data_IF_946851021925
#
_entry.id   IF_946851021925
#
_cell.length_a   1.000
_cell.length_b   1.000
_cell.length_c   1.000
_cell.angle_alpha   90.00
_cell.angle_beta   90.00
_cell.angle_gamma   90.00
#
_symmetry.space_group_name_H-M   'P 1'
#
loop_
_entity.id
_entity.type
_entity.pdbx_description
1 polymer ?
#
# COMPACT_ATOMS: atom_id res chain seq x y z
N UNK A 1 60.12 35.62 -21.51
CA UNK A 1 59.33 35.39 -22.66
C UNK A 1 60.05 33.96 -23.41
N UNK A 2 59.55 33.22 -23.96
CA UNK A 2 57.82 32.55 -23.49
C UNK A 2 58.22 30.56 -24.79
N UNK A 3 57.45 29.84 -23.89
CA UNK A 3 57.08 28.53 -24.18
C UNK A 3 57.90 27.71 -25.35
N UNK A 4 58.40 27.06 -25.37
CA UNK A 4 57.54 25.68 -24.95
C UNK A 4 56.88 24.63 -26.14
N UNK A 5 56.79 24.28 -26.90
CA UNK A 5 55.93 22.91 -27.90
C UNK A 5 55.98 21.70 -27.61
N UNK A 6 56.39 21.21 -26.87
CA UNK A 6 56.44 19.29 -27.08
C UNK A 6 54.81 18.72 -27.27
N UNK A 7 55.34 18.34 -28.58
CA UNK A 7 53.84 17.47 -29.16
C UNK A 7 53.79 16.06 -28.32
N UNK A 8 52.79 16.36 -27.58
CA UNK A 8 52.43 14.95 -26.33
C UNK A 8 50.93 13.95 -26.98
N UNK A 9 51.79 12.90 -27.40
CA UNK A 9 50.83 11.87 -27.65
C UNK A 9 49.58 11.68 -27.05
N UNK A 10 48.46 12.11 -27.68
CA UNK A 10 47.07 11.69 -26.38
C UNK A 10 46.69 10.16 -27.29
N UNK A 11 46.43 9.55 -25.26
CA UNK A 11 46.07 8.06 -25.35
C UNK A 11 44.87 8.44 -24.93
N UNK A 12 43.62 7.95 -25.80
CA UNK A 12 42.57 7.67 -26.12
C UNK A 12 41.89 6.87 -24.98
N UNK A 13 41.21 7.15 -23.64
CA UNK A 13 40.90 5.91 -22.74
C UNK A 13 39.62 5.51 -23.16
N UNK A 14 39.36 4.46 -23.45
CA UNK A 14 38.28 4.04 -23.90
C UNK A 14 37.55 3.42 -22.56
N UNK A 15 37.05 4.08 -21.80
CA UNK A 15 35.65 3.59 -20.68
C UNK A 15 34.74 2.67 -21.21
N UNK A 16 34.71 1.44 -21.38
CA UNK A 16 33.93 0.56 -21.56
C UNK A 16 32.82 0.66 -20.29
N UNK A 17 31.85 1.49 -20.04
CA UNK A 17 30.62 1.23 -19.22
C UNK A 17 30.32 -0.31 -19.34
N UNK A 18 30.35 -1.17 -18.42
CA UNK A 18 29.39 -2.21 -18.30
C UNK A 18 28.62 -1.85 -17.20
N UNK A 19 27.21 -1.96 -17.86
CA UNK A 19 25.77 -1.76 -17.31
C UNK A 19 25.67 -2.66 -16.14
N UNK A 20 25.91 -2.75 -15.23
CA UNK A 20 25.71 -3.82 -14.79
C UNK A 20 24.01 -4.33 -14.66
N UNK A 21 23.79 -5.26 -15.59
CA UNK A 21 22.00 -5.73 -15.78
C UNK A 21 21.74 -6.51 -14.67
N UNK A 22 20.91 -6.03 -13.76
CA UNK A 22 20.45 -6.24 -12.24
C UNK A 22 19.36 -7.34 -13.22
N UNK A 23 19.44 -8.98 -12.85
CA UNK A 23 18.28 -9.61 -13.33
C UNK A 23 16.62 -9.24 -12.21
N UNK A 24 16.16 -8.41 -13.43
CA UNK A 24 14.80 -8.24 -12.73
C UNK A 24 14.14 -9.88 -12.69
N UNK A 25 13.02 -9.99 -11.19
CA UNK A 25 12.30 -11.03 -11.54
C UNK A 25 10.97 -10.54 -11.26
N UNK A 26 10.30 -10.81 -11.62
CA UNK A 26 8.41 -10.55 -11.77
C UNK A 26 7.64 -11.56 -10.49
N UNK A 27 7.26 -11.28 -9.36
CA UNK A 27 6.73 -11.87 -7.93
C UNK A 27 5.23 -12.75 -8.52
N UNK A 28 5.14 -13.84 -9.16
CA UNK A 28 4.08 -14.23 -9.57
C UNK A 28 2.84 -14.40 -8.61
N UNK A 29 3.41 -14.61 -7.38
CA UNK A 29 2.27 -14.61 -6.29
C UNK A 29 1.93 -13.18 -5.77
N UNK A 30 2.72 -12.26 -5.97
CA UNK A 30 2.46 -10.76 -5.74
C UNK A 30 1.91 -10.15 -6.84
N UNK A 31 1.70 -11.01 -7.58
CA UNK A 31 1.21 -10.53 -8.57
C UNK A 31 -0.30 -10.60 -9.86
N UNK A 32 -0.80 -10.50 -10.05
CA UNK A 32 -2.32 -10.26 -10.64
C UNK A 32 -2.62 -9.52 -12.10
N UNK A 33 -3.06 -10.47 -13.20
CA UNK A 33 -3.49 -9.56 -14.34
C UNK A 33 -2.24 -9.35 -15.65
N UNK A 34 -1.29 -10.28 -15.59
CA UNK A 34 -0.13 -10.83 -16.35
C UNK A 34 -0.22 -11.57 -17.63
N UNK A 35 -1.23 -11.47 -18.13
CA UNK A 35 -1.39 -12.69 -18.98
C UNK A 35 -1.91 -13.95 -18.70
N UNK A 36 -1.98 -13.99 -17.28
CA UNK A 36 -2.64 -14.98 -16.61
C UNK A 36 -4.92 -14.71 -16.39
N UNK A 37 -5.50 -15.71 -16.50
CA UNK A 37 -6.59 -15.36 -16.38
C UNK A 37 -6.47 -14.76 -14.63
N UNK A 38 -7.16 -13.67 -14.43
CA UNK A 38 -7.88 -13.21 -12.46
C UNK A 38 -8.45 -13.92 -11.89
N UNK A 39 -9.09 -15.12 -12.45
CA UNK A 39 -9.47 -15.98 -11.45
C UNK A 39 -9.94 -17.46 -12.26
N UNK A 40 -9.62 -18.76 -12.08
CA UNK A 40 -10.08 -19.76 -12.34
C UNK A 40 -11.47 -20.10 -11.68
N UNK A 41 -12.65 -19.91 -11.95
CA UNK A 41 -13.89 -20.46 -11.71
C UNK A 41 -14.05 -21.14 -10.25
N UNK A 42 -13.80 -20.84 -9.23
CA UNK A 42 -13.72 -21.26 -7.72
C UNK A 42 -12.94 -21.57 -6.89
N UNK A 43 -11.39 -20.65 -7.51
CA UNK A 43 -10.35 -20.86 -6.71
C UNK A 43 -9.94 -19.70 -6.36
N UNK A 44 -10.33 -18.57 -5.73
CA UNK A 44 -9.80 -17.34 -5.59
C UNK A 44 -9.08 -16.49 -6.22
N UNK A 45 -8.45 -15.19 -5.78
CA UNK A 45 -6.83 -14.64 -6.29
C UNK A 45 -5.71 -15.65 -6.13
N UNK A 46 -4.95 -16.05 -6.88
CA UNK A 46 -3.95 -16.77 -6.21
C UNK A 46 -2.74 -16.21 -5.18
N UNK A 47 -2.38 -16.57 -4.41
CA UNK A 47 -1.41 -15.63 -3.80
C UNK A 47 -1.59 -14.56 -3.50
N UNK A 48 -3.27 -14.14 -3.17
CA UNK A 48 -3.63 -12.98 -2.65
C UNK A 48 -5.07 -13.31 -1.66
N UNK A 49 -5.10 -13.08 -0.56
CA UNK A 49 -6.51 -12.50 -0.05
C UNK A 49 -7.48 -11.56 -0.29
N UNK A 50 -8.27 -11.80 -0.15
CA UNK A 50 -9.72 -11.05 -0.79
C UNK A 50 -10.09 -10.90 0.26
N UNK A 51 -11.02 -9.69 0.77
CA UNK A 51 -11.81 -9.00 1.81
C UNK A 51 -12.25 -7.94 1.63
N UNK A 52 -13.51 -7.55 2.51
CA UNK A 52 -14.52 -6.38 2.07
C UNK A 52 -15.57 -6.59 3.07
N UNK A 53 -15.82 -5.12 3.55
CA UNK A 53 -16.91 -4.51 4.56
C UNK A 53 -17.73 -3.97 3.69
N UNK A 54 -19.10 -4.98 3.99
CA UNK A 54 -20.39 -4.85 3.05
C UNK A 54 -20.63 -5.13 1.53
N UNK A 55 -19.51 -5.89 1.56
CA UNK A 55 -19.80 -6.05 -0.02
C UNK A 55 -18.02 -6.50 -0.07
N UNK A 56 -18.30 -7.84 -0.37
CA UNK A 56 -17.25 -8.67 -0.77
C UNK A 56 -16.61 -8.09 -2.57
N UNK A 57 -15.24 -8.08 -2.67
CA UNK A 57 -14.95 -7.58 -3.92
C UNK A 57 -15.19 -9.06 -4.88
N UNK A 58 -16.20 -8.38 -6.26
CA UNK A 58 -15.95 -9.33 -6.98
C UNK A 58 -15.18 -9.59 -8.19
N UNK A 59 -14.55 -10.88 -8.19
CA UNK A 59 -13.59 -10.68 -8.96
C UNK A 59 -14.02 -11.48 -10.66
N UNK A 60 -13.71 -10.65 -11.98
CA UNK A 60 -13.91 -10.92 -13.11
C UNK A 60 -13.11 -12.07 -13.88
N UNK A 61 -12.93 -11.95 -15.43
CA UNK A 61 -12.00 -12.25 -15.62
C UNK A 61 -11.01 -11.26 -15.84
N UNK A 62 -11.34 -10.20 -16.19
CA UNK A 62 -10.75 -9.27 -16.52
C UNK A 62 -10.18 -8.19 -15.88
N UNK A 63 -10.94 -8.00 -14.59
CA UNK A 63 -10.77 -6.80 -13.19
C UNK A 63 -11.06 -7.98 -11.98
N UNK A 64 -11.18 -7.07 -11.19
CA UNK A 64 -11.46 -7.05 -10.13
C UNK A 64 -12.48 -6.07 -9.57
N UNK A 65 -13.78 -5.71 -9.28
CA UNK A 65 -14.77 -4.75 -8.32
C UNK A 65 -14.10 -4.42 -6.85
N UNK A 66 -13.21 -3.42 -6.58
CA UNK A 66 -12.93 -3.21 -5.08
C UNK A 66 -14.22 -2.68 -4.47
N UNK A 67 -15.16 -2.36 -5.43
CA UNK A 67 -16.36 -1.01 -4.72
C UNK A 67 -17.13 -0.99 -5.49
N UNK A 68 -18.38 -1.31 -5.26
CA UNK A 68 -19.85 -1.69 -6.46
C UNK A 68 -20.19 -0.20 -7.02
N UNK A 69 -21.02 0.13 -8.03
CA UNK A 69 -21.51 1.23 -8.19
C UNK A 69 -22.43 1.83 -7.66
N UNK A 70 -23.34 0.74 -6.26
CA UNK A 70 -24.28 0.49 -5.85
C UNK A 70 -24.59 -0.63 -5.02
N UNK A 71 -24.88 -0.48 -3.63
CA UNK A 71 -25.16 0.60 -2.87
C UNK A 71 -23.72 1.17 -2.57
N UNK A 72 -23.30 2.40 -1.88
CA UNK A 72 -22.19 3.07 -1.46
C UNK A 72 -21.76 2.45 -0.21
N UNK A 73 -20.83 3.38 0.66
CA UNK A 73 -20.07 2.96 1.73
C UNK A 73 -19.36 1.45 1.78
N UNK A 74 -18.84 0.82 0.96
CA UNK A 74 -18.61 -0.24 0.56
C UNK A 74 -16.62 -0.31 0.79
N UNK A 75 -16.14 -1.15 1.32
CA UNK A 75 -14.87 -1.37 1.51
C UNK A 75 -14.47 -2.94 0.69
N UNK A 76 -13.27 -2.45 0.24
CA UNK A 76 -12.68 -3.77 -0.37
C UNK A 76 -11.38 -3.87 -0.14
N UNK A 77 -10.72 -5.08 0.00
CA UNK A 77 -9.52 -4.96 -0.33
C UNK A 77 -8.40 -6.58 -0.50
N UNK A 78 -7.51 -6.24 -1.11
CA UNK A 78 -6.65 -7.48 -2.13
C UNK A 78 -5.38 -7.21 -0.70
N UNK A 79 -4.61 -8.13 -0.69
CA UNK A 79 -3.17 -8.41 0.02
C UNK A 79 -2.54 -9.70 -0.57
N UNK A 80 -1.42 -9.30 -0.96
CA UNK A 80 -0.81 -10.26 -1.07
C UNK A 80 -0.08 -11.03 0.19
N UNK A 81 -0.08 -12.48 -0.31
CA UNK A 81 0.19 -13.26 0.99
C UNK A 81 2.08 -13.37 0.93
N UNK A 82 2.64 -13.18 0.22
CA UNK A 82 3.99 -13.40 0.13
C UNK A 82 4.67 -11.49 0.40
N UNK A 83 5.84 -12.17 1.83
CA UNK A 83 6.94 -11.21 2.18
C UNK A 83 7.78 -10.91 0.90
N UNK A 84 7.85 -9.21 0.55
CA UNK A 84 9.23 -8.77 -0.75
C UNK A 84 10.10 -8.78 0.79
N UNK A 85 11.40 -9.92 0.17
CA UNK A 85 12.73 -9.87 0.75
C UNK A 85 13.39 -8.74 0.43
N UNK A 86 13.58 -7.77 -0.63
CA UNK A 86 14.24 -7.31 -1.66
C UNK A 86 13.79 -5.78 -0.86
N UNK A 87 15.28 -4.98 -0.79
CA UNK A 87 15.27 -3.37 -0.84
C UNK A 87 14.66 -2.58 -2.16
N UNK A 88 15.00 -4.03 -2.88
CA UNK A 88 14.25 -2.51 -4.57
C UNK A 88 13.80 -3.36 -5.10
N UNK A 89 12.42 -2.58 -5.34
CA UNK A 89 11.25 -2.97 -6.34
C UNK A 89 10.67 -1.89 -7.10
N UNK A 90 9.67 -2.62 -8.03
CA UNK A 90 9.13 -2.00 -8.79
C UNK A 90 7.50 -2.70 -8.77
N UNK A 91 6.60 -1.64 -8.39
CA UNK A 91 5.00 -2.59 -9.05
C UNK A 91 4.34 -1.05 -10.09
N UNK A 92 3.81 -1.59 -10.36
CA UNK A 92 2.65 -1.61 -11.62
C UNK A 92 1.56 -1.91 -11.43
N UNK A 93 0.33 -0.35 -11.32
CA UNK A 93 -1.04 -1.57 -10.62
C UNK A 93 -2.12 -0.62 -11.77
N UNK A 94 -2.87 -0.84 -12.69
CA UNK A 94 -3.68 -0.25 -13.63
C UNK A 94 -4.82 -0.45 -12.62
N UNK A 95 -5.53 0.62 -12.48
CA UNK A 95 -7.22 1.00 -11.84
C UNK A 95 -7.92 1.79 -12.97
N UNK A 96 -9.10 1.62 -12.14
CA UNK A 96 -10.10 2.77 -12.83
C UNK A 96 -11.12 3.17 -11.64
N UNK A 97 -11.29 4.27 -11.95
CA UNK A 97 -12.55 4.96 -11.17
C UNK A 97 -13.77 5.30 -11.69
N UNK A 98 -14.96 4.81 -11.97
CA UNK A 98 -16.05 5.64 -12.52
C UNK A 98 -17.06 5.87 -11.11
N UNK A 99 -18.00 6.60 -11.62
CA UNK A 99 -19.21 7.57 -11.25
C UNK A 99 -19.67 8.36 -11.52
N UNK A 100 -21.25 8.95 -10.82
CA UNK A 100 -21.76 9.84 -11.46
C UNK A 100 -20.80 11.20 -10.76
N UNK A 101 -21.46 12.50 -11.09
CA UNK A 101 -20.96 13.69 -10.99
C UNK A 101 -20.67 14.18 -9.45
N UNK A 102 -21.43 13.35 -8.79
CA UNK A 102 -21.13 13.82 -6.64
C UNK A 102 -20.45 12.60 -6.12
N UNK A 103 -20.66 11.44 -6.68
CA UNK A 103 -20.13 10.19 -6.20
C UNK A 103 -18.51 10.51 -5.67
N UNK A 104 -17.89 9.64 -4.96
CA UNK A 104 -16.58 9.39 -4.70
C UNK A 104 -15.88 8.38 -3.90
N UNK A 105 -14.96 8.31 -3.34
CA UNK A 105 -14.24 7.39 -2.39
C UNK A 105 -12.40 7.23 -2.90
N UNK A 106 -11.94 6.71 -2.72
CA UNK A 106 -10.65 6.08 -2.69
C UNK A 106 -9.96 4.53 -2.66
N UNK A 107 -9.16 4.84 -3.64
CA UNK A 107 -8.02 3.98 -3.36
C UNK A 107 -6.56 3.99 -3.51
N UNK A 108 -5.97 2.56 -2.73
CA UNK A 108 -4.51 2.93 -2.15
C UNK A 108 -3.96 1.79 -2.23
N UNK A 109 -2.88 2.06 -2.66
CA UNK A 109 -1.96 0.90 -2.65
C UNK A 109 -1.02 1.28 -1.27
N UNK A 110 -0.92 0.18 -0.74
CA UNK A 110 0.04 -0.42 0.28
C UNK A 110 1.29 -1.20 -0.04
N UNK A 111 2.24 -1.02 0.94
CA UNK A 111 3.47 -1.98 0.90
C UNK A 111 3.70 -1.59 3.03
N UNK A 112 3.59 -2.63 3.41
CA UNK A 112 3.40 -2.66 5.08
C UNK A 112 3.65 -3.43 5.46
N UNK A 113 3.83 -3.67 6.55
CA UNK A 113 4.74 -4.84 7.81
C UNK A 113 3.51 -5.97 7.92
N UNK A 114 2.13 -5.27 8.35
CA UNK A 114 1.38 -6.37 9.02
C UNK A 114 0.13 -5.96 7.98
N UNK A 115 -0.55 -6.83 7.06
CA UNK A 115 -2.11 -6.32 6.38
C UNK A 115 -2.68 -6.15 7.22
N UNK A 116 -3.51 -6.97 8.54
CA UNK A 116 -4.05 -6.99 9.38
C UNK A 116 -4.17 -5.66 10.40
N UNK A 117 -3.11 -4.77 10.39
CA UNK A 117 -2.79 -3.29 10.66
C UNK A 117 -4.04 -2.51 9.85
N UNK A 118 -4.20 -2.46 8.26
CA UNK A 118 -4.82 -1.91 7.68
C UNK A 118 -6.25 -2.29 7.37
N UNK A 119 -6.35 -3.66 6.60
CA UNK A 119 -7.43 -4.36 6.85
C UNK A 119 -8.03 -3.92 5.48
N UNK A 120 -9.24 -3.53 5.93
CA UNK A 120 -10.29 -2.53 4.58
C UNK A 120 -9.89 -1.03 4.64
N UNK A 121 -9.29 -0.64 6.04
CA UNK A 121 -9.17 0.68 6.29
C UNK A 121 -8.20 1.28 4.84
N UNK A 122 -8.77 2.78 5.21
CA UNK A 122 -8.59 3.80 3.63
C UNK A 122 -7.19 4.32 5.13
N UNK A 123 -6.52 5.49 4.00
CA UNK A 123 -5.68 6.13 4.82
C UNK A 123 -6.35 7.47 5.56
N UNK A 124 -7.65 7.56 5.67
CA UNK A 124 -8.68 8.29 6.45
C UNK A 124 -9.47 7.58 7.58
N UNK A 125 -8.92 6.14 7.77
CA UNK A 125 -9.47 5.50 8.80
C UNK A 125 -8.72 4.29 9.67
N UNK A 126 -7.62 3.94 8.91
CA UNK A 126 -6.82 3.32 9.20
C UNK A 126 -5.87 3.86 11.10
N UNK A 127 -5.65 3.40 11.70
CA UNK A 127 -4.76 3.45 13.04
C UNK A 127 -3.70 3.84 12.52
N UNK A 128 -2.80 3.15 13.18
CA UNK A 128 -1.25 2.87 13.43
C UNK A 128 -1.11 1.83 12.11
N UNK A 129 0.01 1.84 11.21
CA UNK A 129 0.72 1.27 10.51
C UNK A 129 1.79 1.82 10.77
N UNK A 130 3.15 0.37 9.74
CA UNK A 130 4.15 0.73 9.48
C UNK A 130 4.50 0.13 7.95
N UNK A 131 4.85 0.91 7.15
CA UNK A 131 5.02 0.91 6.11
C UNK A 131 4.95 2.06 5.37
N UNK A 132 3.99 2.31 4.06
CA UNK A 132 4.07 3.34 2.41
C UNK A 132 2.39 3.14 2.43
N UNK A 133 2.06 3.97 2.38
CA UNK A 133 0.84 4.28 1.50
C UNK A 133 0.76 5.35 0.51
N UNK A 134 0.18 4.47 -0.69
CA UNK A 134 -0.32 5.49 -2.22
C UNK A 134 -1.51 5.76 -2.16
N UNK A 135 -2.19 7.00 -1.63
CA UNK A 135 -3.40 7.15 -1.96
C UNK A 135 -3.92 7.77 -3.41
N UNK A 136 -4.76 7.29 -4.29
CA UNK A 136 -5.67 8.24 -5.67
C UNK A 136 -6.95 8.75 -4.36
N UNK A 137 -6.97 10.04 -4.58
CA UNK A 137 -8.51 10.61 -3.91
C UNK A 137 -9.15 11.82 -4.25
N UNK A 138 -10.01 12.18 -4.09
CA UNK A 138 -10.41 13.64 -4.39
C UNK A 138 -10.36 14.04 -2.80
N UNK A 139 -8.98 15.19 -2.36
CA UNK A 139 -8.98 16.23 -1.23
C UNK A 139 -9.07 17.67 -1.85
N UNK A 140 -9.37 18.41 -0.83
CA UNK A 140 -9.30 19.36 -0.82
C UNK A 140 -10.50 20.23 -1.61
N UNK A 141 -10.83 19.68 -2.85
CA UNK A 141 -11.62 19.93 -3.87
C UNK A 141 -11.03 19.10 -5.50
N UNK A 142 -9.40 18.53 -5.37
CA UNK A 142 -8.41 18.34 -5.92
C UNK A 142 -8.02 16.77 -5.91
N UNK A 143 -8.67 16.66 -7.18
CA UNK A 143 -8.66 14.48 -7.39
C UNK A 143 -6.90 14.66 -7.55
N UNK A 144 -6.35 13.90 -6.77
CA UNK A 144 -4.60 13.58 -7.23
C UNK A 144 -4.24 12.24 -6.28
N UNK A 145 -2.80 12.46 -6.35
CA UNK A 145 -2.07 10.96 -5.83
C UNK A 145 -1.26 11.44 -4.99
N UNK A 146 -1.32 11.00 -3.47
CA UNK A 146 -0.27 11.32 -2.13
C UNK A 146 -0.09 9.68 -1.78
N UNK A 147 1.23 10.27 -1.61
CA UNK A 147 2.09 9.43 -0.50
C UNK A 147 2.39 9.64 1.06
N UNK A 148 2.03 8.79 2.03
CA UNK A 148 1.99 8.92 3.59
C UNK A 148 2.94 7.85 3.75
N UNK A 149 3.55 7.91 5.17
CA UNK A 149 4.31 7.23 5.69
C UNK A 149 4.08 7.00 6.75
N UNK A 150 4.26 5.66 7.33
CA UNK A 150 3.92 5.67 8.63
C UNK A 150 5.59 4.19 9.45
N UNK A 151 5.78 4.88 10.89
CA UNK A 151 6.22 3.75 11.61
C UNK A 151 6.05 3.09 12.19
N UNK A 152 4.73 3.03 12.43
CA UNK A 152 3.82 2.49 13.62
C UNK A 152 3.51 3.48 14.83
N UNK A 153 4.07 4.51 15.36
CA UNK A 153 3.27 5.48 15.99
C UNK A 153 2.64 6.91 15.93
N UNK A 154 2.27 6.88 14.93
CA UNK A 154 1.16 7.63 13.93
C UNK A 154 -0.09 7.04 14.35
N UNK A 155 -1.20 7.53 14.89
CA UNK A 155 -2.25 7.42 14.79
C UNK A 155 -3.53 8.20 13.55
N UNK A 156 -3.33 7.95 12.20
CA UNK A 156 -4.24 8.49 11.15
C UNK A 156 -5.64 9.18 11.44
N UNK A 157 -6.06 7.89 11.94
CA UNK A 157 -7.75 7.62 12.40
C UNK A 157 -7.87 8.40 13.19
N UNK A 158 -7.00 9.35 14.15
CA UNK A 158 -6.96 10.41 15.15
C UNK A 158 -6.62 11.41 14.83
N UNK A 159 -5.69 11.24 13.19
CA UNK A 159 -5.62 12.56 12.84
C UNK A 159 -6.97 13.33 12.10
N UNK A 160 -6.76 14.89 13.30
CA UNK A 160 -7.78 15.92 12.13
C UNK A 160 -7.17 16.34 10.86
N UNK A 161 -6.06 16.06 10.39
CA UNK A 161 -5.69 16.70 9.39
C UNK A 161 -4.78 15.73 8.63
N UNK A 162 -5.21 14.63 8.11
CA UNK A 162 -4.36 13.69 7.49
C UNK A 162 -3.91 14.57 6.01
N UNK A 163 -4.28 15.24 5.44
CA UNK A 163 -3.33 16.31 4.12
C UNK A 163 -2.16 16.10 4.94
N UNK A 164 -2.26 17.06 5.68
CA UNK A 164 -0.50 17.23 6.07
C UNK A 164 0.32 16.88 6.28
N UNK A 165 -0.41 15.30 6.39
CA UNK A 165 0.96 14.39 6.79
C UNK A 165 1.55 13.33 5.28
N UNK A 166 1.03 13.93 4.26
CA UNK A 166 1.44 13.39 2.79
C UNK A 166 3.11 13.97 2.64
N UNK A 167 3.99 12.98 2.57
CA UNK A 167 5.19 13.71 1.98
C UNK A 167 5.53 13.87 0.44
N UNK A 168 4.94 13.95 -0.36
CA UNK A 168 4.78 13.60 -1.80
C UNK A 168 3.28 13.60 -2.11
N UNK A 169 2.64 15.06 -3.06
CA UNK A 169 1.59 14.60 -4.04
C UNK A 169 1.86 15.21 -5.66
N UNK A 170 0.88 15.06 -6.58
CA UNK A 170 0.42 15.43 -7.53
C UNK A 170 -1.40 15.58 -7.64
N UNK A 171 -1.38 16.34 -8.77
CA UNK A 171 -2.60 16.52 -9.04
C UNK A 171 -2.90 15.50 -10.69
N UNK A 172 -4.22 14.94 -10.43
CA UNK A 172 -4.32 13.71 -11.30
C UNK A 172 -5.69 13.78 -11.28
N UNK A 173 -6.78 13.58 -12.73
CA UNK A 173 -7.80 13.39 -12.66
C UNK A 173 -7.82 11.85 -13.37
N UNK A 174 -8.41 11.20 -11.77
CA UNK A 174 -8.39 9.56 -12.40
C UNK A 174 -9.82 9.05 -13.01
N UNK A 175 -10.91 9.87 -12.31
CA UNK A 175 -12.54 9.63 -12.55
C UNK A 175 -12.48 9.67 -13.82
N UNK A 176 -13.49 8.75 -14.72
CA UNK A 176 -14.45 8.28 -16.08
C UNK A 176 -13.43 9.10 -17.05
N UNK A 177 -11.96 8.42 -17.02
CA UNK A 177 -11.32 8.27 -18.02
C UNK A 177 -11.91 7.58 -19.31
N UNK A 178 -12.44 6.51 -19.30
CA UNK A 178 -12.80 5.32 -19.83
C UNK A 178 -11.68 4.10 -20.56
N UNK A 179 -10.47 4.86 -19.60
CA UNK A 179 -9.37 3.50 -19.45
C UNK A 179 -8.89 3.08 -18.33
N UNK A 180 -8.52 2.13 -18.13
CA UNK A 180 -7.41 1.96 -16.62
C UNK A 180 -6.09 3.23 -16.90
N UNK A 181 -5.96 3.57 -15.50
CA UNK A 181 -4.46 4.64 -15.22
C UNK A 181 -3.70 3.45 -15.05
N UNK A 182 -1.90 3.79 -15.10
CA UNK A 182 -1.21 3.06 -14.75
C UNK A 182 -0.21 3.59 -13.84
N UNK A 183 -0.63 3.40 -12.11
CA UNK A 183 0.60 3.73 -11.44
C UNK A 183 1.71 3.26 -11.50
N UNK A 184 2.70 3.78 -10.95
CA UNK A 184 4.17 2.94 -10.94
C UNK A 184 4.74 3.08 -9.95
N UNK A 185 4.95 2.46 -9.25
CA UNK A 185 5.98 2.80 -7.50
C UNK A 185 7.30 2.34 -7.84
N UNK A 186 8.23 3.01 -7.32
CA UNK A 186 9.30 2.44 -7.15
C UNK A 186 10.36 2.42 -5.99
N UNK A 187 10.97 1.94 -5.73
CA UNK A 187 12.08 2.31 -4.81
C UNK A 187 13.35 1.51 -5.24
N UNK A 188 14.17 2.07 -5.29
CA UNK A 188 16.00 1.85 -5.59
C UNK A 188 16.55 2.51 -4.34
N UNK A 189 18.36 2.08 -4.49
CA UNK A 189 19.22 2.47 -3.70
C UNK A 189 19.06 3.78 -3.78
N UNK A 190 19.02 4.70 -4.35
CA UNK A 190 19.16 6.33 -4.92
C UNK A 190 17.64 7.17 -4.43
N UNK A 191 16.82 6.77 -5.15
CA UNK A 191 15.59 7.46 -5.06
C UNK A 191 13.84 6.58 -5.16
N UNK A 192 13.21 7.60 -4.26
CA UNK A 192 11.73 6.40 -4.73
C UNK A 192 10.86 7.47 -5.57
N UNK A 193 10.07 6.89 -6.52
CA UNK A 193 9.64 7.52 -7.15
C UNK A 193 8.15 7.28 -7.58
N UNK A 194 7.54 7.86 -7.81
CA UNK A 194 5.86 7.24 -7.92
C UNK A 194 5.72 7.80 -9.72
N UNK A 195 4.83 7.69 -10.74
CA UNK A 195 4.68 7.71 -11.67
C UNK A 195 3.47 7.12 -12.28
N UNK A 196 2.30 8.38 -12.70
CA UNK A 196 1.38 7.88 -13.18
C UNK A 196 0.89 8.42 -14.69
N UNK A 197 0.12 6.93 -15.10
CA UNK A 197 0.60 7.00 -16.59
C UNK A 197 2.05 7.45 -17.36
N UNK A 198 2.78 7.15 -17.01
CA UNK A 198 4.44 7.17 -17.45
C UNK A 198 4.83 8.64 -17.13
N UNK A 199 3.82 9.70 -16.47
CA UNK A 199 4.68 11.26 -16.30
C UNK A 199 4.96 11.09 -14.44
N UNK A 200 5.88 11.92 -14.41
CA UNK A 200 6.84 11.44 -12.90
C UNK A 200 5.49 12.18 -12.23
N UNK A 201 5.03 11.98 -11.18
CA UNK A 201 3.82 12.59 -9.96
C UNK A 201 5.01 13.51 -9.04
N UNK A 202 5.69 12.05 -8.13
CA UNK A 202 6.75 13.33 -7.36
C UNK A 202 7.76 11.62 -7.22
N UNK A 203 9.14 12.54 -6.88
CA UNK A 203 10.12 11.68 -6.45
C UNK A 203 10.86 12.30 -5.50
N UNK A 204 11.91 11.39 -4.84
CA UNK A 204 12.59 11.96 -3.19
C UNK A 204 13.61 10.83 -3.35
N UNK A 205 14.94 11.53 -2.83
CA UNK A 205 15.71 10.91 -1.99
C UNK A 205 15.83 10.21 -0.74
N UNK A 206 14.86 11.04 0.03
CA UNK A 206 14.71 10.79 1.66
C UNK A 206 13.38 9.54 2.13
N UNK A 207 13.14 9.14 1.10
CA UNK A 207 12.48 7.95 1.36
C UNK A 207 12.68 6.83 1.14
N UNK A 208 12.67 5.70 2.30
CA UNK A 208 13.27 4.55 1.98
C UNK A 208 12.19 3.27 2.72
N UNK A 209 11.63 2.72 2.24
CA UNK A 209 11.03 1.68 3.27
C UNK A 209 11.59 0.48 3.57
N UNK A 210 11.80 0.10 4.29
CA UNK A 210 13.15 -1.21 4.70
C UNK A 210 11.99 -2.74 4.04
N UNK A 211 13.01 -3.92 3.57
CA UNK A 211 12.55 -4.91 3.12
C UNK A 211 11.36 -5.65 3.91
N UNK A 212 11.05 -6.34 3.91
CA UNK A 212 10.09 -7.52 4.57
C UNK A 212 8.53 -7.34 4.99
N UNK A 213 8.13 -6.22 3.77
CA UNK A 213 6.60 -6.03 3.83
C UNK A 213 5.99 -6.59 2.62
N UNK A 214 4.53 -6.31 2.76
CA UNK A 214 3.66 -6.99 1.80
C UNK A 214 2.80 -6.18 0.95
N UNK A 215 2.83 -6.13 -0.26
CA UNK A 215 1.50 -5.13 -0.80
C UNK A 215 0.03 -5.62 -0.40
N UNK A 216 -0.63 -4.76 -0.62
CA UNK A 216 -2.12 -4.54 -0.50
C UNK A 216 -2.96 -3.58 -1.58
N UNK A 217 -4.06 -3.53 -1.87
CA UNK A 217 -4.58 -2.97 -2.43
C UNK A 217 -5.65 -2.42 -1.53
N UNK A 218 -6.43 -1.28 -0.62
CA UNK A 218 -7.98 -1.16 -0.38
C UNK A 218 -8.55 -0.18 -1.24
N UNK A 219 -9.97 -0.10 -1.14
CA UNK A 219 -10.93 1.04 -1.91
C UNK A 219 -12.05 0.67 -0.89
N UNK A 220 -12.36 2.25 -0.78
CA UNK A 220 -13.43 2.83 0.09
C UNK A 220 -14.22 3.15 -0.79
N UNK A 221 -15.43 3.06 -0.76
CA UNK A 221 -16.22 4.28 -1.48
C UNK A 221 -17.50 5.13 -0.53
N UNK A 222 -17.66 5.87 -1.21
CA UNK A 222 -18.86 7.35 -0.30
C UNK A 222 -20.07 6.41 -0.17
N UNK A 223 -20.91 7.60 0.28
CA UNK A 223 -22.05 7.25 0.65
C UNK A 223 -23.04 7.02 -0.98
N UNK A 224 -22.39 8.41 -2.04
CA UNK A 224 -23.05 7.93 -3.43
C UNK A 224 -21.06 7.85 -3.51
N UNK A 225 -21.61 6.35 -4.05
CA UNK A 225 -20.10 5.85 -4.32
C UNK A 225 -19.33 5.91 -5.79
N UNK A 226 -17.85 5.94 -6.18
CA UNK A 226 -16.99 5.59 -7.19
C UNK A 226 -16.91 3.94 -6.82
N UNK A 227 -17.38 3.14 -8.28
CA UNK A 227 -16.64 1.98 -8.24
C UNK A 227 -15.15 2.13 -8.60
N UNK A 228 -14.88 1.35 -7.94
CA UNK A 228 -13.11 0.78 -7.84
C UNK A 228 -12.96 -0.48 -8.26
N UNK A 229 -11.92 -0.46 -9.52
CA UNK A 229 -11.22 -1.16 -10.54
C UNK A 229 -10.53 -1.56 -10.13
N UNK A 230 -9.66 -2.76 -10.14
CA UNK A 230 -8.32 -3.19 -10.32
C UNK A 230 -8.10 -4.64 -11.28
N UNK A 231 -7.37 -4.32 -12.56
CA UNK A 231 -7.35 -4.84 -13.93
C UNK A 231 -5.79 -5.65 -13.75
N UNK A 232 -4.74 -5.28 -13.13
CA UNK A 232 -3.79 -4.98 -13.34
C UNK A 232 -2.57 -5.01 -12.21
N UNK A 233 -1.96 -6.53 -11.02
CA UNK A 233 -1.13 -5.41 -10.33
C UNK A 233 0.14 -6.31 -10.82
N UNK A 234 1.07 -5.83 -10.91
CA UNK A 234 2.94 -6.34 -10.89
C UNK A 234 3.70 -6.15 -10.37
N UNK A 235 4.46 -6.77 -9.71
CA UNK A 235 5.74 -6.56 -8.47
C UNK A 235 6.73 -7.55 -9.20
N UNK A 236 8.00 -6.62 -9.22
CA UNK A 236 9.24 -6.92 -9.86
C UNK A 236 10.34 -6.61 -8.63
N UNK A 237 11.29 -7.25 -8.63
CA UNK A 237 12.34 -7.16 -7.31
C UNK A 237 13.67 -7.27 -8.75
N UNK A 238 14.31 -6.75 -7.79
CA UNK A 238 15.92 -6.67 -7.91
C UNK A 238 16.37 -7.69 -6.54
N UNK A 239 17.21 -8.73 -6.97
CA UNK A 239 17.78 -9.79 -5.86
C UNK A 239 19.10 -9.26 -5.97
N UNK A 240 19.46 -8.43 -4.67
CA UNK A 240 20.65 -8.28 -4.34
C UNK A 240 22.12 -9.48 -5.05
N UNK A 241 23.01 -9.16 -4.79
CA UNK A 241 24.39 -9.57 -5.30
C UNK A 241 24.66 -11.09 -4.62
N UNK A 242 23.91 -11.46 -3.43
CA UNK A 242 23.51 -12.62 -3.14
C UNK A 242 23.91 -13.96 -3.03
N UNK A 243 22.58 -13.66 -4.66
CA UNK A 243 22.64 -15.40 -5.24
C UNK A 243 23.39 -15.62 -6.38
N UNK A 244 24.69 -14.54 -6.60
CA UNK A 244 25.51 -14.96 -7.45
C UNK A 244 26.73 -16.12 -6.79
N UNK A 245 26.91 -16.07 -6.11
CA UNK A 245 28.35 -16.76 -5.25
C UNK A 245 27.89 -18.02 -4.88
N UNK A 246 26.71 -19.08 -5.21
CA UNK A 246 26.61 -20.03 -4.77
C UNK A 246 26.45 -21.08 -6.82
N UNK A 247 26.50 -20.27 -7.22
CA UNK A 247 26.60 -21.18 -8.73
C UNK A 247 27.88 -21.10 -10.11
N UNK A 248 29.27 -20.39 -8.61
CA UNK A 248 30.45 -20.28 -9.58
C UNK A 248 30.93 -21.38 -8.98
N UNK A 249 30.61 -22.30 -8.12
CA UNK A 249 31.52 -23.65 -7.72
C UNK A 249 31.46 -24.98 -8.37
N UNK A 250 30.26 -25.15 -9.05
CA UNK A 250 30.23 -26.43 -10.26
C UNK A 250 31.67 -26.36 -11.23
N UNK A 251 32.15 -25.80 -11.87
CA UNK A 251 32.92 -25.71 -13.11
C UNK A 251 34.25 -25.84 -12.84
N UNK A 252 34.79 -26.75 -12.32
CA UNK A 252 35.78 -27.49 -12.80
C UNK A 252 36.66 -28.74 -12.08
N UNK A 253 36.48 -29.96 -12.86
CA UNK A 253 36.67 -31.24 -12.43
C UNK A 253 36.11 -32.16 -13.53
N UNK A 254 36.38 -32.80 -14.88
CA UNK A 254 37.97 -33.00 -15.16
C UNK A 254 37.24 -33.88 -16.50
N UNK A 255 38.41 -34.74 -17.22
CA UNK A 255 38.79 -34.31 -18.85
C UNK A 255 37.86 -35.49 -19.71
N UNK A 256 37.61 -35.28 -21.19
CA UNK A 256 37.23 -36.35 -22.14
C UNK A 256 37.95 -37.57 -22.77
N UNK A 257 36.74 -38.23 -23.37
CA UNK A 257 37.50 -38.93 -24.37
C UNK A 257 36.03 -39.31 -25.04
N UNK A 258 36.13 -39.27 -26.47
CA UNK A 258 35.09 -39.14 -27.29
C UNK A 258 34.85 -40.75 -27.66
N UNK A 259 33.64 -40.98 -28.41
CA UNK A 259 33.79 -42.07 -29.40
C UNK A 259 32.14 -41.92 -29.77
N UNK A 260 31.91 -41.47 -31.31
CA UNK A 260 30.43 -41.86 -31.35
C UNK A 260 30.93 -42.84 -31.97
N UNK A 261 29.54 -43.72 -32.14
CA UNK A 261 28.99 -44.70 -32.91
C UNK A 261 27.13 -44.86 -32.99
N UNK A 262 26.80 -45.38 -34.20
CA UNK A 262 25.34 -45.14 -34.74
C UNK A 262 24.27 -46.62 -34.10
N UNK A 263 23.16 -45.83 -33.89
CA UNK A 263 22.07 -46.51 -34.02
C UNK A 263 22.35 -47.72 -34.82
N UNK A 264 21.66 -49.47 -34.97
CA UNK A 264 20.70 -49.21 -35.20
C UNK A 264 19.19 -49.88 -34.25
N UNK A 265 17.79 -49.87 -34.90
CA UNK A 265 16.51 -50.55 -34.53
C UNK A 265 16.97 -51.99 -34.29
N UNK A 266 15.70 -52.68 -33.61
CA UNK A 266 15.50 -53.96 -34.04
C UNK A 266 15.40 -55.19 -32.84
N UNK A 267 14.09 -54.96 -31.85
CA UNK A 267 13.26 -56.24 -31.14
C UNK A 267 14.46 -57.52 -30.77
N UNK A 268 14.67 -57.19 -29.48
CA UNK A 268 14.77 -58.91 -28.83
C UNK A 268 15.37 -58.35 -27.55
N UNK A 269 14.37 -58.48 -26.42
CA UNK A 269 14.45 -58.56 -25.29
C UNK A 269 15.18 -59.64 -25.16
N UNK A 270 16.51 -59.18 -24.43
CA UNK A 270 17.48 -60.17 -23.70
C UNK A 270 17.54 -60.05 -22.23
N UNK A 271 17.05 -60.99 -22.02
CA UNK A 271 16.68 -61.12 -20.35
C UNK A 271 18.54 -60.36 -19.75
N UNK A 272 19.18 -60.79 -20.59
CA UNK A 272 20.68 -60.48 -19.87
C UNK A 272 20.21 -58.28 -19.72
N UNK A 273 19.78 -57.50 -20.34
CA UNK A 273 19.22 -56.48 -20.77
C UNK A 273 18.98 -56.14 -19.36
N UNK A 274 17.55 -56.74 -18.99
CA UNK A 274 17.14 -56.64 -17.73
C UNK A 274 17.70 -56.68 -16.83
N UNK A 275 18.58 -57.93 -16.52
CA UNK A 275 19.55 -57.84 -15.77
C UNK A 275 20.27 -56.76 -15.27
N UNK A 276 20.90 -56.17 -16.03
CA UNK A 276 21.53 -54.75 -16.03
C UNK A 276 21.12 -53.80 -15.79
N UNK A 277 19.59 -53.70 -16.34
CA UNK A 277 19.04 -52.54 -16.03
C UNK A 277 18.56 -52.44 -14.42
N UNK A 278 18.58 -53.70 -13.85
CA UNK A 278 17.86 -54.13 -12.55
C UNK A 278 18.94 -53.92 -11.83
N UNK A 279 20.36 -54.13 -12.07
CA UNK A 279 21.51 -54.16 -11.51
C UNK A 279 21.27 -52.41 -11.43
N UNK A 280 21.51 -51.51 -12.22
CA UNK A 280 21.32 -50.27 -13.04
C UNK A 280 20.20 -49.30 -11.72
N UNK A 281 19.24 -50.36 -11.61
CA UNK A 281 18.27 -49.65 -10.60
C UNK A 281 18.19 -49.62 -9.09
N UNK A 282 19.08 -51.08 -9.08
CA UNK A 282 19.62 -51.16 -7.26
C UNK A 282 20.98 -50.20 -6.75
N UNK A 283 21.56 -50.01 -8.25
CA UNK A 283 22.57 -48.56 -7.60
C UNK A 283 22.06 -47.76 -7.46
N UNK A 284 21.33 -47.30 -8.77
CA UNK A 284 20.85 -46.06 -8.66
C UNK A 284 19.71 -45.52 -7.03
N UNK A 285 18.61 -46.77 -6.29
CA UNK A 285 18.33 -46.52 -5.24
C UNK A 285 19.01 -46.46 -4.43
N UNK A 286 20.29 -47.08 -4.25
CA UNK A 286 21.32 -46.91 -2.75
C UNK A 286 22.04 -45.47 -3.02
N UNK A 287 22.06 -44.81 -4.20
CA UNK A 287 22.34 -43.62 -4.40
C UNK A 287 21.26 -42.80 -3.73
N UNK A 288 20.10 -42.73 -3.97
CA UNK A 288 19.03 -42.07 -3.44
C UNK A 288 18.96 -42.06 -2.12
N UNK A 289 19.39 -42.87 -1.23
CA UNK A 289 19.23 -43.40 0.09
C UNK A 289 20.47 -42.37 0.54
N UNK A 290 21.64 -42.84 -0.26
CA UNK A 290 22.56 -41.58 0.66
C UNK A 290 22.29 -40.45 0.46
N UNK A 291 22.02 -39.78 -0.98
CA UNK A 291 21.37 -38.61 -1.20
C UNK A 291 20.12 -38.38 0.07
N UNK A 292 19.27 -39.29 0.03
CA UNK A 292 18.03 -39.01 1.27
C UNK A 292 19.11 -39.27 3.03
N UNK A 293 19.89 -39.95 3.18
CA UNK A 293 20.60 -39.36 4.26
C UNK A 293 21.13 -38.53 4.30
N UNK A 294 21.90 -37.68 3.68
CA UNK A 294 23.14 -36.32 2.93
C UNK A 294 21.78 -35.20 3.13
N UNK A 295 20.95 -35.36 3.08
CA UNK A 295 19.36 -34.19 3.26
C UNK A 295 19.11 -34.71 4.59
N UNK A 296 18.90 -35.39 5.08
CA UNK A 296 18.38 -35.52 6.46
C UNK A 296 19.47 -34.91 7.16
N UNK A 297 21.00 -35.26 7.52
CA UNK A 297 21.65 -34.78 8.05
C UNK A 297 21.67 -33.34 7.73
N UNK A 298 21.65 -32.78 6.81
CA UNK A 298 21.56 -31.12 6.81
C UNK A 298 20.26 -30.68 7.19
N UNK A 299 18.88 -31.38 7.27
CA UNK A 299 18.10 -30.73 7.92
C UNK A 299 18.30 -30.88 9.31
N UNK A 300 19.03 -31.97 9.57
CA UNK A 300 19.10 -32.03 11.35
C UNK A 300 20.56 -30.77 11.79
N UNK A 301 21.34 -30.63 11.48
CA UNK A 301 21.92 -29.16 10.85
C UNK A 301 21.24 -28.37 10.97
N UNK A 302 20.59 -27.84 10.01
CA UNK A 302 19.53 -26.53 10.13
C UNK A 302 18.54 -26.24 11.28
N UNK A 303 18.13 -27.74 11.73
CA UNK A 303 17.32 -27.62 12.69
C UNK A 303 18.58 -26.93 13.97
N UNK A 304 19.20 -27.97 14.34
CA UNK A 304 20.33 -27.58 15.27
C UNK A 304 20.74 -25.95 15.24
N UNK A 305 20.93 -25.81 13.91
CA UNK A 305 21.36 -24.15 13.81
C UNK A 305 20.11 -23.10 14.23
N UNK A 306 19.10 -23.69 13.55
CA UNK A 306 17.51 -23.25 14.50
C UNK A 306 17.89 -23.06 15.86
N UNK A 307 17.79 -23.95 16.49
CA UNK A 307 17.80 -24.07 17.98
C UNK A 307 19.25 -23.30 18.57
N UNK A 308 20.20 -22.94 17.66
CA UNK A 308 21.16 -22.45 18.15
C UNK A 308 20.59 -21.51 17.96
N UNK A 309 20.59 -20.26 17.17
CA UNK A 309 19.66 -19.62 16.85
C UNK A 309 18.72 -18.36 17.63
N UNK A 310 17.60 -20.16 18.19
CA UNK A 310 16.66 -19.53 19.53
C UNK A 310 17.15 -19.67 20.70
N UNK A 311 18.72 -20.59 20.89
CA UNK A 311 19.35 -20.61 22.29
C UNK A 311 20.08 -19.14 22.72
N UNK A 312 20.34 -18.44 21.36
CA UNK A 312 21.34 -17.15 21.57
C UNK A 312 20.19 -16.05 21.99
N UNK A 313 18.96 -16.79 22.67
CA UNK A 313 18.18 -15.38 23.17
C UNK A 313 18.34 -15.80 24.60
N UNK A 314 19.23 -15.53 25.62
CA UNK A 314 19.71 -15.88 27.03
C UNK A 314 18.76 -14.14 27.47
N UNK A 315 17.25 -14.37 27.04
CA UNK A 315 15.92 -13.18 27.75
C UNK A 315 15.47 -14.49 28.45
N UNK A 316 15.35 -15.68 28.67
CA UNK A 316 14.07 -16.23 29.42
C UNK A 316 14.25 -15.72 30.56
N UNK A 317 15.78 -15.83 31.82
CA UNK A 317 15.97 -15.29 32.87
C UNK A 317 15.45 -14.05 33.03
N UNK A 318 15.16 -12.92 32.64
CA UNK A 318 14.90 -11.51 32.21
C UNK A 318 13.46 -11.69 32.16
N UNK A 319 12.85 -12.35 31.28
CA UNK A 319 11.42 -12.70 31.51
C UNK A 319 10.37 -13.11 32.82
N UNK A 320 11.38 -13.95 33.57
CA UNK A 320 10.87 -14.66 34.69
C UNK A 320 10.89 -13.93 35.82
N UNK A 321 12.12 -12.91 35.88
CA UNK A 321 12.52 -12.10 36.39
C UNK A 321 11.37 -10.73 36.47
N UNK A 322 11.22 -10.46 35.41
CA UNK A 322 10.25 -9.16 35.14
C UNK A 322 8.52 -9.74 35.49
N UNK A 323 8.10 -11.02 34.83
CA UNK A 323 7.05 -11.50 35.58
C UNK A 323 6.67 -11.48 36.98
N UNK A 324 8.11 -12.07 37.69
CA UNK A 324 7.97 -12.05 39.13
C UNK A 324 7.59 -10.44 40.17
N UNK A 325 8.19 -9.51 38.93
CA UNK A 325 8.38 -8.24 39.51
C UNK A 325 6.92 -7.62 38.92
N UNK A 326 6.02 -7.83 37.96
CA UNK A 326 4.52 -7.64 37.56
C UNK A 326 3.78 -8.46 38.53
N UNK A 327 3.95 -9.61 38.78
CA UNK A 327 2.93 -10.51 39.71
C UNK A 327 2.96 -9.53 40.92
N UNK A 328 4.09 -8.98 41.63
CA UNK A 328 4.13 -8.14 42.84
C UNK A 328 3.45 -6.88 43.06
N UNK A 329 3.60 -6.37 41.48
CA UNK A 329 3.16 -4.90 41.60
C UNK A 329 1.46 -4.96 41.32
N UNK A 330 0.96 -6.28 40.78
CA UNK A 330 -0.55 -6.38 40.63
C UNK A 330 -0.74 -7.10 42.01
N UNK A 331 -0.23 -7.60 42.33
CA UNK A 331 -0.78 -7.69 44.03
C UNK A 331 -0.93 -6.57 45.08
N UNK A 332 0.46 -5.34 44.67
CA UNK A 332 0.36 -4.47 45.34
C UNK A 332 -0.80 -3.33 45.16
N UNK A 333 -1.21 -3.53 43.50
CA UNK A 333 -2.46 -2.70 43.03
C UNK A 333 -3.81 -3.34 43.66
N UNK A 334 -3.78 -4.84 43.61
CA UNK A 334 -5.17 -5.29 43.95
C UNK A 334 -5.68 -4.66 45.27
N UNK A 335 -4.46 -5.01 46.33
CA UNK A 335 -4.39 -4.66 47.61
C UNK A 335 -4.46 -2.65 47.92
N UNK A 336 -4.37 -1.84 47.04
CA UNK A 336 -4.66 -0.67 47.05
C UNK A 336 -6.19 -0.22 46.32
N UNK A 337 -6.77 -1.28 45.60
CA UNK A 337 -7.41 -1.46 44.89
C UNK A 337 -9.08 -1.45 45.87
N UNK A 338 -8.40 -2.38 46.85
CA UNK A 338 -9.30 -2.52 48.04
C UNK A 338 -9.29 -1.65 49.20
N UNK A 339 -9.04 -0.45 49.45
CA UNK A 339 -8.87 0.09 50.39
C UNK A 339 -9.20 1.78 49.95
N UNK A 340 -9.55 1.96 48.90
CA UNK A 340 -9.59 3.46 48.26
C UNK A 340 -11.71 3.88 48.34
N UNK A 341 -11.93 4.43 49.43
CA UNK A 341 -13.24 4.20 49.07
C UNK A 341 -13.78 5.78 48.00
N UNK A 342 -14.41 4.96 46.98
CA UNK A 342 -14.63 5.74 45.75
C UNK A 342 -16.53 6.72 46.03
N UNK A 343 -16.40 6.20 47.38
CA UNK A 343 -17.91 6.86 48.05
C UNK A 343 -17.95 8.04 48.34
N UNK A 344 -16.70 8.55 48.56
CA UNK A 344 -16.95 10.06 49.22
C UNK A 344 -16.74 11.09 48.22
N UNK A 345 -16.13 10.63 46.92
CA UNK A 345 -15.84 11.92 46.05
C UNK A 345 -17.23 11.56 45.12
N UNK A 346 -18.16 10.29 44.83
CA UNK A 346 -19.19 10.49 44.15
C UNK A 346 -20.32 11.24 45.06
N UNK A 347 -20.24 11.10 46.12
CA UNK A 347 -21.40 12.17 47.05
C UNK A 347 -20.69 13.76 46.82
N UNK A 348 -19.76 13.77 47.22
CA UNK A 348 -19.18 15.23 46.25
C UNK A 348 -19.53 15.59 44.85
N UNK A 349 -19.51 14.75 43.60
CA UNK A 349 -19.91 15.08 42.82
C UNK A 349 -21.06 15.57 42.81
N UNK A 350 -22.38 14.48 43.44
CA UNK A 350 -23.48 14.54 43.60
C UNK A 350 -24.45 15.70 44.12
N UNK A 351 -23.25 16.07 45.16
CA UNK A 351 -23.98 18.56 45.83
C UNK A 351 -23.59 18.68 44.57
N UNK A 352 -22.29 18.59 43.84
CA UNK A 352 -22.12 19.73 43.14
C UNK A 352 -23.00 20.02 41.72
N UNK A 353 -23.54 18.72 41.30
CA UNK A 353 -24.34 18.75 40.17
C UNK A 353 -25.99 19.31 40.44
N UNK A 354 -26.08 19.18 42.07
CA UNK A 354 -26.92 20.12 42.72
C UNK A 354 -27.21 21.33 42.87
N UNK A 355 -26.23 21.72 43.18
CA UNK A 355 -26.10 22.64 42.97
C UNK A 355 -25.73 23.96 41.71
N UNK A 356 -25.35 23.26 40.83
CA UNK A 356 -25.21 23.75 39.43
C UNK A 356 -26.50 23.77 38.65
N UNK A 357 -27.29 23.36 38.99
CA UNK A 357 -28.89 23.34 38.14
C UNK A 357 -29.65 24.98 38.79
N UNK A 358 -29.54 25.33 40.14
CA UNK A 358 -30.09 26.48 40.61
C UNK A 358 -29.26 27.91 39.73
N UNK A 359 -28.18 27.84 39.42
CA UNK A 359 -27.25 28.88 38.93
C UNK A 359 -27.17 29.12 37.51
N UNK A 360 -27.62 28.11 36.71
CA UNK A 360 -28.18 28.24 35.02
C UNK A 360 -29.31 28.97 34.80
N UNK A 361 -29.97 29.00 35.82
CA UNK A 361 -31.57 30.05 35.07
C UNK A 361 -30.92 31.05 35.37
N UNK A 362 -30.46 31.79 36.04
CA UNK A 362 -30.05 33.77 36.69
C UNK A 362 -29.26 34.21 35.93
N UNK A 363 -28.26 33.33 35.35
CA UNK A 363 -26.56 33.75 34.00
C UNK A 363 -27.55 33.93 32.62
N UNK A 364 -28.41 32.81 32.62
CA UNK A 364 -28.72 33.10 31.20
C UNK A 364 -29.68 34.57 31.20
N UNK A 365 -31.01 34.93 32.16
CA UNK A 365 -31.20 35.94 31.86
C UNK A 365 -30.34 37.96 32.18
N UNK A 366 -29.26 37.42 32.56
CA UNK A 366 -28.21 38.59 32.18
C UNK A 366 -27.22 38.43 30.61
N UNK A 367 -27.05 37.45 30.49
CA UNK A 367 -26.21 37.17 29.28
C UNK A 367 -27.20 38.24 27.89
N UNK A 368 -28.39 38.46 27.91
CA UNK A 368 -29.21 38.76 26.89
C UNK A 368 -29.13 39.81 26.45
N UNK A 369 -28.62 40.73 27.33
CA UNK A 369 -28.37 42.15 27.70
C UNK A 369 -27.14 43.21 26.81
N UNK A 370 -25.88 41.81 26.90
CA UNK A 370 -24.91 42.43 26.84
C UNK A 370 -24.05 41.98 25.26
N UNK A 371 -25.22 41.63 24.19
CA UNK A 371 -24.51 41.08 23.38
C UNK A 371 -25.64 41.49 22.36
N UNK A 372 -26.06 42.85 22.67
CA UNK A 372 -26.83 43.35 21.46
C UNK A 372 -25.99 44.87 21.10
N UNK A 373 -24.77 45.15 21.37
CA UNK A 373 -24.09 46.68 21.06
C UNK A 373 -22.29 46.29 20.33
N UNK A 374 -22.07 44.78 19.75
CA UNK A 374 -21.35 45.13 19.09
C UNK A 374 -21.64 44.30 17.71
N UNK A 375 -22.16 44.56 16.61
CA UNK A 375 -22.30 44.51 15.02
C UNK A 375 -23.03 45.51 14.25
N UNK A 376 -21.69 45.63 13.28
CA UNK A 376 -21.98 46.54 12.30
C UNK A 376 -22.77 46.33 11.39
N UNK A 377 -23.96 46.98 11.53
CA UNK A 377 -25.30 47.39 10.73
C UNK A 377 -25.19 46.31 9.56
N UNK A 378 -25.96 45.65 10.08
CA UNK A 378 -26.39 44.30 8.57
C UNK A 378 -27.56 44.95 7.73
N UNK A 379 -28.15 46.50 8.29
CA UNK A 379 -29.10 47.03 7.35
C UNK A 379 -28.49 47.55 6.14
N UNK A 380 -27.75 48.13 5.88
CA UNK A 380 -26.37 48.69 4.64
C UNK A 380 -26.55 47.31 3.39
N UNK A 381 -26.18 46.26 4.04
CA UNK A 381 -25.96 44.90 3.14
C UNK A 381 -27.51 44.69 2.83
N UNK A 382 -28.67 44.72 3.39
CA UNK A 382 -29.99 44.57 2.66
C UNK A 382 -30.64 45.37 1.36
N UNK A 383 -29.82 46.82 2.09
CA UNK A 383 -30.43 47.63 1.18
C UNK A 383 -29.57 47.78 -0.11
N UNK A 384 -28.39 47.62 -0.04
CA UNK A 384 -27.41 47.26 -1.44
C UNK A 384 -28.21 46.00 -1.78
N UNK A 385 -28.40 45.02 -1.42
CA UNK A 385 -28.97 44.17 -2.30
C UNK A 385 -30.58 44.44 -2.94
N UNK A 386 -31.10 45.69 -2.18
CA UNK A 386 -32.48 45.68 -2.80
C UNK A 386 -32.25 46.61 -4.05
N UNK A 387 -31.13 47.51 -3.90
CA UNK A 387 -30.86 48.40 -4.80
C UNK A 387 -30.27 48.11 -6.27
N UNK A 388 -29.52 46.57 -6.00
CA UNK A 388 -29.01 46.04 -7.45
C UNK A 388 -30.17 45.36 -7.81
N UNK A 389 -31.07 44.48 -6.98
CA UNK A 389 -32.22 43.75 -7.76
C UNK A 389 -32.78 44.77 -7.97
N UNK A 390 -33.69 46.22 -7.97
CA UNK A 390 -34.18 47.37 -8.85
C UNK A 390 -33.56 47.57 -10.14
N UNK A 391 -32.39 47.78 -9.40
CA UNK A 391 -31.47 48.47 -10.79
C UNK A 391 -31.73 47.17 -12.03
N UNK A 392 -31.31 45.51 -11.54
CA UNK A 392 -31.84 45.05 -13.11
C UNK A 392 -33.07 44.21 -13.08
N UNK A 393 -34.08 44.72 -12.48
CA UNK A 393 -35.12 44.94 -12.95
C UNK A 393 -35.61 46.07 -13.94
N UNK A 394 -35.09 47.00 -14.14
CA UNK A 394 -35.16 48.45 -14.52
C UNK A 394 -34.24 48.02 -16.13
N UNK A 395 -33.26 47.60 -15.80
CA UNK A 395 -32.14 46.97 -17.21
C UNK A 395 -32.98 45.86 -17.59
N UNK A 396 -33.44 45.12 -17.32
CA UNK A 396 -33.91 44.03 -17.74
C UNK A 396 -35.62 44.58 -18.87
N UNK A 397 -36.02 45.55 -17.99
CA UNK A 397 -37.39 46.50 -18.20
C UNK A 397 -37.04 47.00 -19.88
N UNK A 398 -35.61 47.76 -19.70
CA UNK A 398 -35.29 48.71 -21.02
C UNK A 398 -34.65 48.14 -22.03
N UNK A 399 -34.11 46.82 -22.01
CA UNK A 399 -33.51 46.02 -22.55
C UNK A 399 -35.08 45.02 -23.30
N UNK A 400 -35.81 44.77 -23.27
CA UNK A 400 -36.96 44.04 -23.35
C UNK A 400 -37.87 45.32 -24.18
N UNK A 401 -38.04 46.49 -23.89
CA UNK A 401 -38.69 47.93 -24.82
C UNK A 401 -37.87 47.90 -25.64
N UNK A 402 -36.47 48.11 -25.84
CA UNK A 402 -35.55 48.33 -26.87
C UNK A 402 -35.50 47.05 -27.44
N UNK A 403 -35.66 45.80 -27.71
CA UNK A 403 -35.63 44.83 -28.72
C UNK A 403 -37.22 44.59 -29.06
N UNK A 404 -38.06 45.32 -28.49
CA UNK A 404 -39.75 45.45 -29.28
C UNK A 404 -39.54 46.49 -30.46
N UNK A 405 -38.65 47.25 -30.44
CA UNK A 405 -38.82 48.64 -31.04
C UNK A 405 -37.92 48.37 -32.11
N UNK A 406 -37.06 47.19 -32.05
CA UNK A 406 -35.97 46.91 -33.57
C UNK A 406 -37.10 46.35 -34.60
N UNK A 407 -37.33 47.57 -35.80
CA UNK A 407 -38.01 46.92 -37.25
C UNK A 407 -36.92 45.59 -37.31
N UNK A 408 -37.97 45.07 -37.76
CA UNK A 408 -38.00 43.21 -38.40
C UNK A 408 -37.21 43.76 -39.55
N UNK A 409 -35.81 43.26 -40.21
CA UNK A 409 -35.59 43.05 -41.48
C UNK A 409 -36.12 41.75 -41.73
N UNK A 410 -37.14 41.64 -43.30
CA UNK A 410 -37.48 40.70 -43.58
C UNK A 410 -36.90 40.17 -44.65
N UNK A 411 -36.00 38.89 -44.57
CA UNK A 411 -35.74 38.45 -45.59
C UNK A 411 -36.59 37.54 -46.43
#
# INVERSE_FOLDING_TARGET
MAQSLSAGKTVLWALISATLSHASSVMERSSFGNGRRMSHVGNGLPGWTVSGSGFLPEMLSDRIILTPPYPGNKRGALWAEDIIPDSEWHVAFDFRANGEERSGGNIQLWYVKQASAVGTSSIYTVGKFDGLAITIDTHGGRAGIRGFLNDGTTDYKGSGNVDALAFGHCDYQYRNLGRPSKLQVKQSSREFEVLIDGNTCFKTPKVFIPPGNVFGITAASAESPDSFEAFRFVATTYPGNNQQQERRQESQHRPGQANYDKAPTGSNVDIKDLQDRLQAISSTTNKLIDELHALSATSDDRLKEIIRMVSHRDQVSSVDQRLQRVERMVESMQREIEGKDYHHQFRQLQDLLHNSHSGLLDTLHDSSHRIISAAPRMGFFIVLIIAVQLLLAVAYVVYKKRRASMPKKFL
#
